data_IF_521414559915
#
_entry.id   IF_521414559915
#
_cell.length_a   1.000
_cell.length_b   1.000
_cell.length_c   1.000
_cell.angle_alpha   90.00
_cell.angle_beta   90.00
_cell.angle_gamma   90.00
#
_symmetry.space_group_name_H-M   'P 1'
#
loop_
_entity.id
_entity.type
_entity.pdbx_description
1 polymer ?
#
# COMPACT_ATOMS: atom_id res chain seq x y z
N UNK A 1 -15.67 9.18 14.08
CA UNK A 1 -17.03 9.63 13.32
C UNK A 1 -17.03 9.83 11.87
N UNK A 2 -16.18 10.15 11.06
CA UNK A 2 -15.40 10.40 9.67
C UNK A 2 -15.46 8.91 9.08
N UNK A 3 -14.97 8.21 9.68
CA UNK A 3 -14.46 6.57 9.02
C UNK A 3 -15.51 5.63 9.22
N UNK A 4 -16.46 5.78 10.27
CA UNK A 4 -17.75 5.01 10.26
C UNK A 4 -18.88 4.80 9.15
N UNK A 5 -18.77 6.62 8.31
CA UNK A 5 -19.60 6.88 7.23
C UNK A 5 -19.34 6.14 6.17
N UNK A 6 -17.94 6.20 6.07
CA UNK A 6 -17.18 5.73 4.92
C UNK A 6 -17.02 4.42 4.79
N UNK A 7 -16.91 4.30 5.78
CA UNK A 7 -17.31 2.29 5.76
C UNK A 7 -18.79 1.68 5.82
N UNK A 8 -19.59 2.71 5.98
CA UNK A 8 -21.35 2.40 5.69
C UNK A 8 -21.67 2.58 4.59
N UNK A 9 -20.95 3.92 3.72
CA UNK A 9 -21.13 3.56 2.22
C UNK A 9 -20.62 2.48 1.33
N UNK A 10 -19.21 2.10 1.82
CA UNK A 10 -18.62 0.95 1.48
C UNK A 10 -19.56 -0.32 1.36
N UNK A 11 -19.89 -0.76 2.52
CA UNK A 11 -20.57 -1.80 2.40
C UNK A 11 -22.05 -1.69 1.62
N UNK A 12 -22.57 -0.73 1.15
CA UNK A 12 -23.86 -0.47 0.61
C UNK A 12 -23.29 -0.53 -1.13
N UNK A 13 -22.71 -0.42 -1.68
CA UNK A 13 -21.32 -0.11 -2.87
C UNK A 13 -20.98 -1.56 -3.50
N UNK A 14 -20.46 -2.03 -1.75
CA UNK A 14 -20.01 -3.32 -2.26
C UNK A 14 -21.12 -4.35 -2.08
N UNK A 15 -21.74 -4.83 -1.85
CA UNK A 15 -22.85 -5.57 -1.43
C UNK A 15 -23.49 -5.35 -2.63
N UNK A 16 -23.89 -4.54 -3.84
CA UNK A 16 -24.78 -3.94 -5.21
C UNK A 16 -23.72 -4.42 -5.95
N UNK A 17 -22.06 -3.93 -6.17
CA UNK A 17 -21.55 -4.74 -7.33
C UNK A 17 -21.48 -6.56 -6.82
N UNK A 18 -20.96 -6.99 -5.57
CA UNK A 18 -20.56 -8.18 -5.44
C UNK A 18 -21.81 -9.06 -6.32
N UNK A 19 -23.05 -8.38 -5.98
CA UNK A 19 -24.74 -9.21 -6.18
C UNK A 19 -24.69 -9.13 -7.98
N UNK A 20 -24.44 -8.12 -8.29
CA UNK A 20 -24.31 -7.46 -10.18
C UNK A 20 -23.15 -8.91 -10.81
N UNK A 21 -22.42 -8.99 -10.33
CA UNK A 21 -21.09 -10.25 -10.63
C UNK A 21 -21.68 -11.25 -10.45
N UNK A 22 -21.99 -11.85 -8.99
CA UNK A 22 -22.10 -13.05 -8.56
C UNK A 22 -24.16 -14.01 -8.87
N UNK A 23 -24.32 -12.89 -9.29
CA UNK A 23 -25.88 -13.03 -8.96
C UNK A 23 -26.50 -13.69 -8.18
N UNK A 24 -25.62 -13.45 -7.08
CA UNK A 24 -26.23 -13.98 -5.41
C UNK A 24 -26.32 -12.51 -4.61
N UNK A 25 -27.60 -12.36 -4.01
CA UNK A 25 -27.53 -11.38 -3.26
C UNK A 25 -27.01 -11.89 -1.40
N UNK A 26 -26.28 -10.70 -1.07
CA UNK A 26 -24.99 -10.55 0.49
C UNK A 26 -26.03 -10.26 1.00
N UNK A 27 -26.02 -11.40 2.39
CA UNK A 27 -26.22 -10.71 3.53
C UNK A 27 -25.75 -9.96 4.04
N UNK A 28 -26.53 -9.38 4.88
CA UNK A 28 -25.75 -8.39 5.87
C UNK A 28 -24.88 -8.75 6.58
N UNK A 29 -24.76 -9.93 7.65
CA UNK A 29 -23.81 -10.74 8.08
C UNK A 29 -22.40 -10.82 6.94
N UNK A 30 -22.63 -11.19 6.06
CA UNK A 30 -21.06 -11.60 5.26
C UNK A 30 -20.83 -10.12 4.65
N UNK A 31 -21.68 -9.46 4.72
CA UNK A 31 -21.10 -7.66 4.15
C UNK A 31 -20.58 -7.89 5.60
N UNK A 32 -20.87 -7.83 6.68
CA UNK A 32 -20.11 -7.38 7.77
C UNK A 32 -18.89 -7.87 8.04
N UNK A 33 -18.74 -9.59 7.73
CA UNK A 33 -17.77 -10.95 7.41
C UNK A 33 -16.51 -9.90 6.94
N UNK A 34 -16.65 -9.13 5.26
CA UNK A 34 -16.31 -8.47 4.45
C UNK A 34 -15.22 -7.33 4.89
N UNK A 35 -16.01 -6.49 5.63
CA UNK A 35 -16.02 -5.39 6.25
C UNK A 35 -15.08 -5.42 7.24
N UNK A 36 -15.13 -6.69 7.76
CA UNK A 36 -13.97 -7.10 8.63
C UNK A 36 -12.41 -7.41 8.23
N UNK A 37 -12.92 -8.30 7.59
CA UNK A 37 -11.67 -8.91 6.70
C UNK A 37 -10.87 -7.86 5.88
N UNK A 38 -11.41 -6.79 5.18
CA UNK A 38 -10.74 -5.60 4.73
C UNK A 38 -9.94 -4.46 5.52
N UNK A 39 -10.68 -4.39 7.00
CA UNK A 39 -10.22 -3.29 7.78
C UNK A 39 -9.31 -4.09 8.29
N UNK A 40 -8.67 -5.44 8.82
CA UNK A 40 -8.08 -6.38 9.11
C UNK A 40 -6.58 -6.08 7.86
N UNK A 41 -7.15 -6.43 6.61
CA UNK A 41 -5.84 -6.53 6.15
C UNK A 41 -5.27 -4.87 5.65
N UNK A 42 -6.26 -4.20 5.85
CA UNK A 42 -5.86 -2.74 5.40
C UNK A 42 -4.79 -1.96 6.66
N UNK A 43 -5.22 -2.61 7.96
CA UNK A 43 -4.28 -2.15 9.16
C UNK A 43 -3.04 -2.73 8.71
N UNK A 44 -2.83 -4.25 8.37
CA UNK A 44 -0.99 -4.83 7.92
C UNK A 44 -0.54 -4.40 7.04
N UNK A 45 -0.99 -3.81 5.92
CA UNK A 45 -1.09 -2.92 4.91
C UNK A 45 0.10 -1.46 5.66
N UNK A 46 -1.26 -0.76 6.39
CA UNK A 46 -0.45 -0.20 7.42
C UNK A 46 1.14 0.02 8.08
N UNK A 47 0.89 -1.25 8.92
CA UNK A 47 1.86 -1.92 9.28
C UNK A 47 3.27 -2.16 8.22
N UNK A 48 3.11 -2.68 7.16
CA UNK A 48 4.13 -3.01 6.56
C UNK A 48 4.45 -1.93 5.55
N UNK A 49 3.97 -0.59 5.30
CA UNK A 49 3.85 0.75 5.20
C UNK A 49 5.29 1.48 6.30
N UNK A 50 4.40 1.28 7.39
CA UNK A 50 5.86 1.66 8.22
C UNK A 50 6.87 1.36 8.77
N UNK A 51 6.75 -0.05 8.41
CA UNK A 51 8.00 -1.35 8.47
C UNK A 51 9.13 -0.73 6.96
N UNK A 52 8.98 -0.01 6.32
CA UNK A 52 9.92 0.56 5.36
C UNK A 52 10.64 1.70 6.15
N UNK A 53 12.29 1.05 5.86
CA UNK A 53 13.22 1.56 6.64
C UNK A 53 14.22 2.11 5.48
N UNK A 54 14.16 1.96 4.15
CA UNK A 54 15.35 2.50 3.62
C UNK A 54 14.09 2.57 1.85
N UNK A 55 14.56 3.71 1.41
CA UNK A 55 14.23 4.23 0.25
C UNK A 55 15.10 4.86 -0.58
N UNK A 56 14.96 4.92 -1.96
CA UNK A 56 15.44 5.28 -3.22
C UNK A 56 15.26 6.21 -3.92
N UNK A 57 15.18 6.90 -4.27
CA UNK A 57 15.00 7.97 -5.37
C UNK A 57 15.54 8.54 -6.21
N UNK A 58 14.93 8.11 -7.41
CA UNK A 58 15.47 8.65 -8.72
C UNK A 58 15.03 9.79 -9.44
N UNK A 59 15.48 10.73 -9.74
CA UNK A 59 15.16 12.49 -10.31
C UNK A 59 15.79 12.93 -11.13
N UNK A 60 15.49 13.43 -12.08
CA UNK A 60 16.44 14.67 -12.67
C UNK A 60 15.98 15.82 -11.73
N UNK A 61 14.90 16.31 -10.94
CA UNK A 61 14.50 17.78 -10.52
C UNK A 61 15.62 18.08 -9.15
N UNK A 62 15.67 19.34 -9.23
CA UNK A 62 16.11 20.20 -8.44
C UNK A 62 16.07 20.12 -7.28
N UNK A 63 16.78 20.68 -6.35
CA UNK A 63 16.87 20.76 -4.53
C UNK A 63 15.45 20.96 -4.20
N UNK A 64 14.81 21.83 -4.34
CA UNK A 64 13.83 22.30 -3.62
C UNK A 64 12.65 21.22 -3.95
N UNK A 65 12.54 20.26 -4.98
CA UNK A 65 11.41 19.49 -5.56
C UNK A 65 11.96 18.24 -4.99
N UNK A 66 13.03 18.11 -4.84
CA UNK A 66 13.82 16.75 -3.39
C UNK A 66 13.53 16.74 -2.53
N UNK A 67 13.49 18.00 -1.97
CA UNK A 67 12.92 18.14 -0.23
C UNK A 67 11.79 18.18 0.03
N UNK A 68 11.05 18.82 -1.04
CA UNK A 68 9.58 18.32 -0.89
C UNK A 68 9.50 16.82 -1.14
N UNK A 69 9.64 15.76 -2.25
CA UNK A 69 9.29 14.45 -2.22
C UNK A 69 10.26 14.19 -0.95
N UNK A 70 10.53 13.86 -0.41
CA UNK A 70 11.55 13.75 0.64
C UNK A 70 10.52 13.86 2.34
N UNK A 71 9.83 14.93 2.36
CA UNK A 71 9.40 15.74 3.05
C UNK A 71 7.89 14.57 3.35
N UNK A 72 7.08 14.45 2.24
CA UNK A 72 6.30 13.54 1.67
C UNK A 72 6.52 11.94 2.14
N UNK A 73 7.56 11.45 1.86
CA UNK A 73 8.29 10.22 1.82
C UNK A 73 8.17 10.12 3.37
N UNK A 74 8.60 10.70 3.82
CA UNK A 74 8.92 10.80 5.83
C UNK A 74 7.70 11.44 6.21
N UNK A 75 6.31 11.61 5.93
CA UNK A 75 5.02 11.64 6.17
C UNK A 75 4.89 9.87 6.10
N UNK A 76 5.15 9.96 5.32
CA UNK A 76 3.95 8.01 4.57
C UNK A 76 4.95 6.96 5.75
N UNK A 77 6.06 7.11 5.28
CA UNK A 77 6.89 5.61 5.69
C UNK A 77 7.67 5.74 7.78
N UNK A 78 7.49 7.42 8.23
CA UNK A 78 7.47 7.67 9.42
C UNK A 78 9.02 8.54 9.05
N UNK A 79 9.29 9.32 10.43
CA UNK A 79 10.86 10.18 10.13
C UNK A 79 11.96 9.34 10.23
N UNK A 80 12.07 8.22 10.53
CA UNK A 80 13.06 7.78 10.50
C UNK A 80 14.05 7.01 9.32
N UNK A 81 12.73 6.83 8.80
CA UNK A 81 13.16 6.07 7.25
C UNK A 81 14.55 6.64 6.21
N UNK A 82 15.50 5.99 6.19
CA UNK A 82 16.55 6.25 5.52
C UNK A 82 16.18 6.58 3.63
N UNK A 83 16.24 7.89 3.43
CA UNK A 83 16.28 8.02 1.78
C UNK A 83 17.24 8.59 1.38
N UNK A 84 17.89 7.96 0.03
CA UNK A 84 19.07 8.58 -0.84
C UNK A 84 18.63 8.89 -2.23
N UNK A 85 18.88 9.97 -2.67
CA UNK A 85 18.30 10.24 -3.99
C UNK A 85 19.54 10.42 -4.94
N UNK A 86 19.68 9.99 -5.79
CA UNK A 86 20.07 9.28 -6.40
C UNK A 86 19.81 10.09 -8.15
N UNK A 87 21.04 11.02 -8.92
CA UNK A 87 20.46 11.81 -10.04
C UNK A 87 20.54 10.57 -11.39
N UNK A 88 19.82 10.93 -12.09
CA UNK A 88 19.93 10.12 -13.37
C UNK A 88 20.68 9.60 -14.30
N UNK A 89 21.69 10.30 -14.10
CA UNK A 89 23.34 10.11 -14.34
C UNK A 89 23.94 9.83 -13.75
N UNK A 90 23.72 9.65 -12.80
CA UNK A 90 24.62 8.30 -11.01
C UNK A 90 23.64 7.30 -11.18
N UNK A 91 22.68 7.17 -11.99
CA UNK A 91 21.95 5.37 -11.62
C UNK A 91 22.58 4.53 -12.01
N UNK A 92 22.69 3.46 -11.70
CA UNK A 92 23.18 2.47 -11.94
C UNK A 92 22.29 1.10 -11.01
N UNK A 93 21.93 -0.29 -11.55
CA UNK A 93 21.12 -1.02 -11.14
C UNK A 93 21.57 -1.29 -9.46
N UNK A 94 22.53 -1.84 -9.44
CA UNK A 94 23.83 -1.54 -8.30
C UNK A 94 23.89 -0.76 -6.69
N UNK A 95 23.26 -0.12 -7.16
CA UNK A 95 23.14 1.43 -6.60
C UNK A 95 21.92 1.79 -5.49
N UNK A 96 20.65 0.70 -6.20
CA UNK A 96 19.40 1.01 -5.62
C UNK A 96 19.07 -0.91 -4.89
N UNK A 97 19.87 -1.70 -4.98
CA UNK A 97 19.75 -3.31 -4.72
C UNK A 97 19.16 -3.21 -3.20
N UNK A 98 19.81 -2.48 -2.17
CA UNK A 98 19.72 -2.25 -0.98
C UNK A 98 18.57 -1.72 0.01
N UNK A 99 18.06 -1.20 -1.20
CA UNK A 99 16.57 -0.46 -1.28
C UNK A 99 15.46 -1.15 -0.87
N UNK A 100 14.51 -0.69 0.13
CA UNK A 100 13.09 -1.58 0.49
C UNK A 100 12.09 -1.80 -1.21
N UNK A 101 12.47 -0.06 -1.51
CA UNK A 101 11.35 0.54 -2.54
C UNK A 101 12.35 1.60 -3.37
N UNK A 102 11.86 1.35 -4.44
CA UNK A 102 12.61 2.67 -5.29
C UNK A 102 11.11 3.39 -5.79
N UNK A 103 11.24 4.37 -5.55
CA UNK A 103 10.59 5.92 -6.41
C UNK A 103 11.60 6.02 -7.53
N UNK A 104 10.71 6.35 -8.44
CA UNK A 104 11.18 7.45 -9.71
C UNK A 104 10.42 8.12 -10.49
N UNK A 105 10.83 9.58 -10.75
CA UNK A 105 9.88 10.62 -11.71
C UNK A 105 11.04 10.84 -13.17
N UNK A 106 11.34 9.54 -13.32
CA UNK A 106 11.87 9.53 -14.56
C UNK A 106 11.47 7.59 -15.14
N UNK A 107 10.96 7.61 -16.43
CA UNK A 107 11.09 6.31 -16.71
C UNK A 107 12.42 5.43 -16.80
N UNK A 108 12.73 4.31 -16.28
CA UNK A 108 13.65 3.77 -16.53
C UNK A 108 13.77 1.87 -17.18
N UNK A 109 14.45 1.84 -18.03
CA UNK A 109 13.97 0.88 -19.20
C UNK A 109 14.26 -0.32 -18.45
N UNK A 110 14.44 -0.99 -16.91
CA UNK A 110 15.14 -1.85 -16.73
C UNK A 110 14.87 -2.61 -15.58
N UNK A 111 13.82 -1.84 -14.18
CA UNK A 111 13.50 -2.27 -13.48
C UNK A 111 11.64 -2.36 -12.99
N UNK A 112 11.26 -3.37 -13.41
CA UNK A 112 10.03 -3.63 -13.58
C UNK A 112 9.45 -4.17 -12.29
N UNK A 113 10.02 -4.90 -11.35
CA UNK A 113 9.35 -5.48 -9.98
C UNK A 113 9.61 -4.71 -8.59
N UNK A 114 10.18 -3.44 -8.49
CA UNK A 114 10.69 -2.81 -7.43
C UNK A 114 10.89 -1.28 -7.76
N UNK A 115 9.89 -1.03 -8.61
CA UNK A 115 9.76 0.57 -8.71
C UNK A 115 8.58 0.81 -8.90
N UNK A 116 8.24 2.24 -8.02
CA UNK A 116 7.28 2.99 -8.24
C UNK A 116 7.46 4.14 -9.33
N UNK A 117 6.70 4.89 -9.91
CA UNK A 117 6.75 5.51 -11.08
C UNK A 117 5.98 6.42 -10.45
N UNK A 118 6.45 7.74 -10.51
CA UNK A 118 5.33 8.81 -10.16
C UNK A 118 5.86 9.73 -11.21
N UNK A 119 4.76 10.63 -11.75
CA UNK A 119 4.55 11.42 -12.80
C UNK A 119 4.76 12.74 -12.23
N UNK A 120 4.09 12.99 -10.92
CA UNK A 120 3.26 14.46 -10.07
C UNK A 120 3.81 14.07 -8.69
N UNK A 121 4.91 14.99 -8.53
CA UNK A 121 5.50 14.68 -6.67
C UNK A 121 4.63 15.73 -5.56
N UNK A 122 3.65 16.62 -5.99
CA UNK A 122 3.20 17.52 -5.38
C UNK A 122 1.79 16.62 -4.89
N UNK A 123 1.70 15.71 -5.13
CA UNK A 123 -0.32 15.18 -4.65
C UNK A 123 0.18 13.97 -3.50
N UNK A 124 0.44 14.30 -2.29
CA UNK A 124 0.84 13.32 -1.37
C UNK A 124 0.12 11.86 -1.37
N UNK A 125 -1.24 11.94 -1.49
CA UNK A 125 -2.61 11.13 -1.28
C UNK A 125 -2.19 10.30 -2.46
N UNK A 126 -2.27 10.75 -4.22
CA UNK A 126 -1.77 10.16 -5.04
C UNK A 126 -0.17 9.13 -4.93
N UNK A 127 0.77 9.72 -4.21
CA UNK A 127 1.84 8.96 -3.92
C UNK A 127 1.40 8.26 -2.75
N UNK A 128 1.25 7.94 -1.79
CA UNK A 128 0.60 7.21 -0.38
C UNK A 128 -0.11 6.05 -1.16
N UNK A 129 -1.46 6.42 -2.36
CA UNK A 129 -2.02 5.06 -3.05
C UNK A 129 -1.07 4.71 -3.99
N UNK A 130 -0.07 5.18 -4.50
CA UNK A 130 0.82 4.25 -5.31
C UNK A 130 1.90 3.24 -4.94
N UNK A 131 2.02 3.36 -3.08
CA UNK A 131 2.86 2.76 -2.74
C UNK A 131 2.15 1.68 -1.81
N UNK A 132 0.65 1.99 -1.53
CA UNK A 132 -0.40 0.74 -0.83
C UNK A 132 -0.60 0.16 -2.09
N UNK A 133 -0.49 0.39 -2.98
CA UNK A 133 -1.34 -0.57 -4.38
C UNK A 133 0.55 -1.18 -4.66
N UNK A 134 1.66 -0.49 -4.83
CA UNK A 134 3.18 -1.42 -5.04
C UNK A 134 3.01 -2.52 -3.69
N UNK A 135 2.70 -2.13 -2.78
CA UNK A 135 2.94 -2.99 -1.52
C UNK A 135 1.61 -4.65 -1.46
N UNK A 136 0.41 -4.00 -1.94
CA UNK A 136 -0.22 -5.05 -2.15
C UNK A 136 -0.20 -6.03 -3.29
N UNK A 137 0.28 -5.68 -4.30
CA UNK A 137 1.00 -6.20 -5.55
C UNK A 137 2.41 -6.92 -5.16
N UNK A 138 2.96 -6.70 -4.45
CA UNK A 138 4.44 -7.47 -4.09
C UNK A 138 3.74 -8.22 -2.91
N UNK A 139 2.67 -8.04 -2.58
CA UNK A 139 1.92 -9.15 -1.29
C UNK A 139 1.44 -10.64 -2.38
N UNK A 140 0.62 -9.72 -3.40
CA UNK A 140 -0.09 -11.22 -3.95
C UNK A 140 1.09 -11.67 -5.20
N UNK A 141 2.21 -11.37 -5.18
CA UNK A 141 2.94 -11.99 -5.92
C UNK A 141 3.79 -13.06 -5.15
N UNK A 142 4.11 -12.78 -3.93
CA UNK A 142 4.27 -13.61 -2.82
C UNK A 142 3.81 -14.77 -2.22
N UNK A 143 2.56 -14.58 -2.43
CA UNK A 143 1.39 -15.70 -1.38
C UNK A 143 0.54 -16.47 -3.00
N UNK A 144 0.71 -17.73 -2.37
CA UNK A 144 -0.73 -18.31 -2.52
C UNK A 144 -2.21 -17.81 -2.18
N UNK A 145 -2.54 -16.97 -2.89
CA UNK A 145 -3.69 -16.43 -2.00
C UNK A 145 -4.59 -16.28 -1.42
N UNK A 146 -5.12 -17.72 -1.94
CA UNK A 146 -6.43 -18.40 -1.04
C UNK A 146 -6.48 -19.50 -0.30
N UNK A 147 -5.46 -19.90 0.25
CA UNK A 147 -5.56 -20.78 0.88
C UNK A 147 -5.63 -21.07 2.75
N UNK A 148 -5.86 -19.87 3.00
CA UNK A 148 -6.09 -19.45 4.54
C UNK A 148 -7.13 -17.57 4.70
N UNK A 149 -7.86 -18.26 5.43
CA UNK A 149 -8.52 -16.87 5.60
C UNK A 149 -7.37 -16.05 6.48
N UNK A 150 -7.42 -14.40 6.59
CA UNK A 150 -6.71 -13.59 6.96
C UNK A 150 -7.18 -13.75 8.98
N UNK A 151 -8.40 -13.21 8.51
CA UNK A 151 -9.42 -13.64 9.71
C UNK A 151 -8.95 -14.81 10.55
N UNK A 152 -8.96 -15.95 10.31
CA UNK A 152 -8.46 -17.51 11.01
C UNK A 152 -6.64 -17.12 11.74
N UNK A 153 -6.01 -16.50 10.80
CA UNK A 153 -4.93 -16.22 11.24
C UNK A 153 -4.49 -15.40 12.36
N UNK A 154 -5.48 -14.24 12.68
CA UNK A 154 -5.78 -12.78 13.52
C UNK A 154 -6.68 -13.31 14.87
N UNK A 155 -7.73 -14.16 14.61
CA UNK A 155 -8.38 -14.53 15.58
C UNK A 155 -7.98 -15.58 16.61
N UNK A 156 -7.65 -15.27 18.02
CA UNK A 156 -7.16 -16.44 18.95
C UNK A 156 -8.28 -16.62 19.38
N UNK A 157 -7.92 -18.52 20.28
CA UNK A 157 -9.02 -19.32 20.89
C UNK A 157 -10.18 -18.11 21.68
N UNK A 158 -8.97 -16.95 22.56
CA UNK A 158 -9.53 -16.11 23.50
C UNK A 158 -10.80 -15.41 23.00
N UNK A 159 -10.82 -14.71 21.94
CA UNK A 159 -11.60 -14.41 21.17
C UNK A 159 -12.85 -14.93 21.17
N UNK A 160 -12.97 -16.00 21.35
CA UNK A 160 -14.37 -16.58 21.20
C UNK A 160 -14.89 -16.88 22.88
N UNK A 161 -14.53 -16.82 23.80
CA UNK A 161 -14.63 -17.40 24.98
C UNK A 161 -16.11 -16.03 25.75
N UNK A 162 -16.44 -15.28 24.75
CA UNK A 162 -17.22 -14.60 25.17
C UNK A 162 -18.64 -14.73 24.90
N UNK A 163 -18.92 -15.62 24.25
CA UNK A 163 -20.41 -16.00 23.54
C UNK A 163 -20.84 -17.15 24.54
#
# INVERSE_FOLDING_TARGET
MKDSLLLLNCQEYWGENITKHIQINVSEEELSYLTIYFSIYLEKIEKEVKSISKVAIITDFGLSIQKLLQNNIMKIFGPNVEIVIIEQSNFDESSVNNYEIIISTIRLNRLFNKIIYLENVFDEQKLKLKIEQFLIYKDLNHKNVFNKSVIVDLINSEDFEHF
#
